data_IF_956089345289
#
_entry.id   IF_956089345289
#
_cell.length_a   1.000
_cell.length_b   1.000
_cell.length_c   1.000
_cell.angle_alpha   90.00
_cell.angle_beta   90.00
_cell.angle_gamma   90.00
#
_symmetry.space_group_name_H-M   'P 1'
#
loop_
_entity.id
_entity.type
_entity.pdbx_description
1 polymer ?
#
# COMPACT_ATOMS: atom_id res chain seq x y z
N UNK A 1 -46.50 57.58 -27.08
CA UNK A 1 -45.88 57.95 -28.96
C UNK A 1 -44.89 59.17 -28.68
N UNK A 2 -43.87 59.38 -29.09
CA UNK A 2 -42.45 60.21 -29.54
C UNK A 2 -41.53 59.99 -28.18
N UNK A 3 -39.97 60.13 -28.24
CA UNK A 3 -39.64 59.91 -29.42
C UNK A 3 -38.21 59.64 -28.54
N UNK A 4 -37.20 58.49 -29.29
CA UNK A 4 -35.78 58.30 -29.17
C UNK A 4 -34.86 59.35 -28.94
N UNK A 5 -34.03 59.14 -28.13
CA UNK A 5 -32.46 59.73 -28.15
C UNK A 5 -31.46 58.47 -28.39
N UNK A 6 -30.80 58.54 -29.27
CA UNK A 6 -29.80 57.68 -30.09
C UNK A 6 -28.72 58.08 -29.02
N UNK A 7 -27.42 56.82 -28.37
CA UNK A 7 -26.67 56.91 -28.16
C UNK A 7 -25.54 56.13 -29.21
N UNK A 8 -25.22 56.40 -30.08
CA UNK A 8 -23.84 55.72 -31.09
C UNK A 8 -22.91 55.25 -29.88
N UNK A 9 -22.80 54.27 -29.41
CA UNK A 9 -21.29 53.58 -29.15
C UNK A 9 -20.81 52.76 -29.58
N UNK A 10 -19.87 53.38 -30.63
CA UNK A 10 -18.90 52.16 -32.00
C UNK A 10 -18.00 51.34 -30.92
N UNK A 11 -18.38 50.02 -30.57
CA UNK A 11 -17.44 49.26 -30.03
C UNK A 11 -16.83 48.39 -31.17
N UNK A 12 -15.19 48.46 -31.03
CA UNK A 12 -14.39 48.08 -32.04
C UNK A 12 -14.54 46.16 -31.47
N UNK A 13 -14.73 45.53 -32.66
CA UNK A 13 -14.72 43.92 -32.81
C UNK A 13 -13.16 43.57 -32.23
N UNK A 14 -12.69 43.18 -31.12
CA UNK A 14 -11.68 42.61 -30.62
C UNK A 14 -11.65 41.13 -31.30
N UNK A 15 -11.80 40.72 -32.46
CA UNK A 15 -11.76 38.95 -33.02
C UNK A 15 -10.60 38.22 -31.77
N UNK A 16 -10.66 37.63 -30.70
CA UNK A 16 -10.35 36.72 -29.51
C UNK A 16 -10.08 35.37 -30.42
N UNK A 17 -8.88 34.87 -31.32
CA UNK A 17 -8.90 33.89 -31.49
C UNK A 17 -9.00 32.87 -30.54
N UNK A 18 -10.68 31.84 -31.07
CA UNK A 18 -10.81 31.21 -29.61
C UNK A 18 -10.01 29.83 -30.52
N UNK A 19 -9.00 29.97 -29.68
CA UNK A 19 -8.23 28.19 -29.04
C UNK A 19 -9.07 27.59 -27.81
N UNK A 20 -10.03 26.66 -28.41
CA UNK A 20 -10.75 25.06 -28.40
C UNK A 20 -9.81 24.95 -27.97
N UNK A 21 -9.53 24.19 -26.53
CA UNK A 21 -8.44 22.92 -26.67
C UNK A 21 -8.77 23.22 -24.36
N UNK A 22 -10.41 22.96 -24.57
CA UNK A 22 -10.89 22.71 -23.49
C UNK A 22 -11.26 21.12 -23.40
N UNK A 23 -10.15 19.84 -23.90
CA UNK A 23 -10.88 19.00 -23.91
C UNK A 23 -11.16 18.51 -22.59
N UNK A 24 -11.67 17.87 -21.74
CA UNK A 24 -12.11 17.65 -20.29
C UNK A 24 -11.23 16.31 -20.00
N UNK A 25 -10.08 17.18 -19.66
CA UNK A 25 -9.09 15.47 -19.03
C UNK A 25 -9.76 14.36 -18.74
N UNK A 26 -9.99 13.47 -18.69
CA UNK A 26 -10.22 12.07 -18.38
C UNK A 26 -9.86 11.96 -17.16
N UNK A 27 -10.60 10.88 -16.44
CA UNK A 27 -9.95 10.68 -14.95
C UNK A 27 -8.06 10.32 -15.02
N UNK A 28 -7.87 11.36 -13.88
CA UNK A 28 -6.03 11.26 -14.28
C UNK A 28 -5.78 9.77 -14.15
N UNK A 29 -5.10 9.50 -15.11
CA UNK A 29 -4.26 7.94 -14.82
C UNK A 29 -3.15 8.16 -14.12
N UNK A 30 -3.05 7.27 -12.61
CA UNK A 30 -2.25 7.34 -11.70
C UNK A 30 -0.80 6.97 -12.47
N UNK A 31 0.05 7.82 -12.25
CA UNK A 31 1.49 7.56 -12.67
C UNK A 31 2.97 7.76 -12.01
N UNK A 32 3.71 6.75 -11.48
CA UNK A 32 4.71 7.30 -10.68
C UNK A 32 6.32 7.12 -11.57
N UNK A 33 6.61 7.88 -12.68
CA UNK A 33 8.16 7.86 -13.19
C UNK A 33 9.22 8.20 -12.51
N UNK A 34 10.15 7.09 -12.18
CA UNK A 34 11.36 6.88 -11.66
C UNK A 34 12.62 7.08 -12.49
N UNK A 35 13.42 8.16 -12.44
CA UNK A 35 14.45 8.79 -13.27
C UNK A 35 15.93 8.36 -12.75
N UNK A 36 16.34 7.67 -13.40
CA UNK A 36 17.51 7.18 -12.47
C UNK A 36 19.06 8.38 -13.55
N UNK A 37 19.74 8.49 -12.87
CA UNK A 37 21.10 9.12 -13.72
C UNK A 37 22.28 8.67 -12.94
N UNK A 38 23.64 8.94 -13.49
CA UNK A 38 24.41 8.75 -12.90
C UNK A 38 24.96 9.92 -12.26
N UNK A 39 26.15 10.20 -11.68
CA UNK A 39 26.63 10.99 -10.79
C UNK A 39 26.81 12.53 -12.46
N UNK A 40 27.42 12.14 -13.28
CA UNK A 40 27.58 13.04 -14.84
C UNK A 40 26.56 13.42 -15.16
N UNK A 41 25.39 12.78 -14.75
CA UNK A 41 23.97 13.09 -15.33
C UNK A 41 23.24 12.64 -16.55
N UNK A 42 23.97 11.53 -16.43
CA UNK A 42 23.75 10.73 -17.89
C UNK A 42 22.43 9.31 -17.66
N UNK A 43 21.63 9.25 -18.03
CA UNK A 43 20.47 8.02 -17.85
C UNK A 43 21.38 6.52 -17.37
N UNK A 44 20.89 5.99 -16.69
CA UNK A 44 21.17 4.34 -16.28
C UNK A 44 20.19 3.57 -16.37
N UNK A 45 20.48 2.66 -17.77
CA UNK A 45 19.38 1.38 -18.06
C UNK A 45 20.11 0.20 -17.29
N UNK A 46 18.77 -0.71 -17.09
CA UNK A 46 18.86 -1.79 -16.51
C UNK A 46 19.16 -2.17 -15.05
N UNK A 47 18.43 -1.29 -14.43
CA UNK A 47 18.73 -1.39 -12.87
C UNK A 47 17.35 -1.57 -12.28
N UNK A 48 17.69 -3.02 -11.52
CA UNK A 48 16.64 -2.70 -11.32
C UNK A 48 16.03 -2.36 -9.91
N UNK A 49 14.58 -2.10 -9.67
CA UNK A 49 13.75 -1.31 -8.45
C UNK A 49 13.06 -2.22 -7.63
N UNK A 50 13.83 -2.56 -6.57
CA UNK A 50 12.56 -2.63 -5.24
C UNK A 50 12.35 -1.79 -4.28
N UNK A 51 10.97 -1.75 -4.18
CA UNK A 51 10.28 -0.63 -3.36
C UNK A 51 10.35 -1.82 -1.76
N UNK A 52 10.76 -0.82 -0.87
CA UNK A 52 11.08 -1.81 0.55
C UNK A 52 10.16 -0.91 1.46
N UNK A 53 9.71 -1.74 2.66
CA UNK A 53 8.90 -1.31 3.95
C UNK A 53 9.93 -0.43 4.88
N UNK A 54 9.71 0.98 5.04
CA UNK A 54 10.51 1.27 6.24
C UNK A 54 9.91 0.97 7.63
N UNK A 55 8.80 -0.13 7.93
CA UNK A 55 8.77 -0.36 8.67
C UNK A 55 9.51 -1.55 9.71
N UNK A 56 10.07 -1.11 11.01
CA UNK A 56 10.93 -1.34 11.97
C UNK A 56 10.35 -3.19 12.68
N UNK A 57 9.26 -2.99 12.57
CA UNK A 57 8.90 -4.54 12.71
C UNK A 57 8.75 -5.59 11.37
N UNK A 58 8.70 -5.41 10.56
CA UNK A 58 8.64 -5.71 9.44
C UNK A 58 10.16 -6.24 8.06
N UNK A 59 11.38 -5.18 8.95
CA UNK A 59 12.48 -5.21 8.50
C UNK A 59 12.95 -6.68 8.12
N UNK A 60 13.94 -6.75 7.03
CA UNK A 60 14.57 -7.34 6.19
C UNK A 60 15.77 -8.09 6.78
N UNK A 61 16.55 -7.06 7.33
CA UNK A 61 17.65 -7.66 8.15
C UNK A 61 18.35 -8.28 9.09
N UNK A 62 16.84 -9.46 8.89
CA UNK A 62 17.65 -10.73 9.75
C UNK A 62 17.59 -11.29 9.11
N UNK A 63 18.94 -12.12 8.95
CA UNK A 63 19.19 -13.30 8.31
C UNK A 63 18.77 -14.28 8.76
N UNK A 64 18.15 -14.77 9.81
CA UNK A 64 17.45 -15.83 10.35
C UNK A 64 15.54 -15.96 9.85
N UNK A 65 15.24 -14.46 9.56
CA UNK A 65 13.98 -14.42 9.32
C UNK A 65 12.99 -14.47 8.29
N UNK A 66 14.22 -14.32 6.47
CA UNK A 66 13.92 -14.33 5.61
C UNK A 66 13.84 -15.62 4.77
N UNK A 67 13.06 -16.49 5.78
CA UNK A 67 12.56 -18.43 5.30
C UNK A 67 11.22 -18.14 4.51
N UNK A 68 10.31 -17.08 5.01
CA UNK A 68 8.65 -17.27 4.50
C UNK A 68 8.26 -16.61 4.54
N UNK A 69 6.76 -15.64 3.62
CA UNK A 69 6.08 -14.87 4.04
C UNK A 69 5.41 -15.35 4.93
N UNK A 70 5.25 -14.13 6.19
CA UNK A 70 4.01 -14.26 7.24
C UNK A 70 2.92 -14.91 6.88
N UNK A 71 2.63 -15.52 7.62
CA UNK A 71 0.82 -16.13 6.88
C UNK A 71 0.22 -15.20 8.76
N UNK A 72 -0.49 -14.78 7.63
CA UNK A 72 -1.74 -14.24 8.72
C UNK A 72 -2.71 -14.99 9.47
N UNK A 73 -3.00 -15.05 10.86
CA UNK A 73 -3.88 -15.47 11.53
C UNK A 73 -4.95 -14.63 11.51
N UNK A 74 -6.36 -15.30 11.16
CA UNK A 74 -7.72 -14.56 10.75
C UNK A 74 -8.30 -15.21 12.26
N UNK A 75 -9.02 -14.72 13.18
CA UNK A 75 -9.88 -15.21 14.10
C UNK A 75 -11.58 -14.53 14.14
N UNK A 76 -11.78 -15.02 14.80
CA UNK A 76 -13.48 -14.47 14.81
C UNK A 76 -14.66 -15.69 15.61
N UNK A 77 -15.29 -14.91 16.51
CA UNK A 77 -16.41 -15.17 16.87
C UNK A 77 -17.99 -15.51 16.28
N UNK A 78 -18.01 -16.98 16.06
CA UNK A 78 -19.41 -16.87 15.29
C UNK A 78 -20.68 -17.27 16.51
N UNK A 79 -21.85 -16.19 17.12
CA UNK A 79 -21.95 -16.14 18.10
C UNK A 79 -23.46 -17.35 17.96
N UNK A 80 -23.88 -17.78 17.03
CA UNK A 80 -24.96 -18.63 16.68
C UNK A 80 -24.52 -19.61 15.91
N UNK A 81 -25.10 -20.62 15.47
CA UNK A 81 -25.12 -21.18 14.29
C UNK A 81 -25.44 -20.58 13.10
N UNK A 82 -24.60 -20.55 12.11
CA UNK A 82 -24.93 -19.92 10.70
C UNK A 82 -24.09 -19.74 9.54
N UNK A 83 -24.68 -19.50 8.48
CA UNK A 83 -23.44 -19.18 7.64
C UNK A 83 -22.56 -17.93 7.57
N UNK A 84 -21.35 -18.51 6.94
CA UNK A 84 -20.26 -17.89 7.27
C UNK A 84 -19.24 -17.20 6.12
N UNK A 85 -19.25 -16.28 5.78
CA UNK A 85 -18.48 -15.39 4.26
C UNK A 85 -16.63 -15.33 4.83
N UNK A 86 -15.59 -15.53 4.30
CA UNK A 86 -14.55 -14.80 4.76
C UNK A 86 -14.04 -14.67 3.13
N UNK A 87 -13.73 -13.51 2.97
CA UNK A 87 -12.78 -13.33 1.53
C UNK A 87 -11.90 -12.29 2.34
N UNK A 88 -10.68 -12.57 1.40
CA UNK A 88 -9.32 -11.57 1.11
C UNK A 88 -9.82 -10.35 0.37
N UNK A 89 -9.53 -9.32 -0.08
CA UNK A 89 -9.63 -8.01 -0.35
C UNK A 89 -8.46 -7.53 -0.67
N UNK A 90 -8.41 -6.95 -2.14
CA UNK A 90 -7.13 -6.50 -1.69
C UNK A 90 -7.26 -4.47 -1.70
N UNK A 91 -6.20 -3.97 -1.55
CA UNK A 91 -6.58 -2.56 -0.79
C UNK A 91 -7.40 -1.50 -2.09
N UNK A 92 -8.00 -2.23 -3.18
CA UNK A 92 -8.94 -1.35 -3.97
C UNK A 92 -10.21 -1.78 -3.64
N UNK A 93 -10.24 -3.05 -2.56
CA UNK A 93 -11.60 -3.88 -2.68
C UNK A 93 -11.71 -5.14 -3.78
N UNK A 94 -10.84 -5.17 -4.64
CA UNK A 94 -10.91 -6.58 -5.14
C UNK A 94 -11.17 -8.00 -4.84
N UNK A 95 -11.90 -8.98 -4.91
CA UNK A 95 -11.54 -10.06 -4.32
C UNK A 95 -10.28 -11.00 -5.12
N UNK A 96 -9.88 -11.00 -4.01
CA UNK A 96 -8.01 -12.15 -4.16
C UNK A 96 -8.57 -13.42 -3.54
N UNK A 97 -9.20 -13.99 -2.78
CA UNK A 97 -9.31 -14.98 -2.40
C UNK A 97 -10.87 -15.43 -0.89
N UNK A 98 -11.18 -16.70 -1.17
CA UNK A 98 -12.55 -17.14 -0.33
C UNK A 98 -11.51 -18.35 0.72
N UNK A 99 -11.67 -17.72 1.90
CA UNK A 99 -11.11 -18.86 2.98
C UNK A 99 -12.18 -19.67 3.67
N UNK A 100 -13.27 -19.12 3.66
CA UNK A 100 -14.41 -19.58 4.34
C UNK A 100 -16.04 -19.28 3.40
N UNK A 101 -16.31 -20.06 3.13
CA UNK A 101 -18.12 -19.68 2.60
C UNK A 101 -18.98 -21.45 2.91
N UNK A 102 -19.48 -21.31 3.68
CA UNK A 102 -20.36 -22.63 4.66
C UNK A 102 -20.95 -22.48 5.99
N UNK A 103 -21.20 -23.15 6.38
CA UNK A 103 -21.76 -23.81 8.26
C UNK A 103 -20.61 -23.56 8.96
N UNK A 104 -20.69 -22.69 9.73
CA UNK A 104 -20.12 -22.71 10.83
C UNK A 104 -20.88 -22.48 12.48
N UNK A 105 -19.99 -23.13 13.40
CA UNK A 105 -20.60 -23.54 14.67
C UNK A 105 -20.83 -22.40 15.28
N UNK A 106 -21.28 -22.12 16.39
CA UNK A 106 -21.10 -21.53 17.31
C UNK A 106 -19.75 -21.57 18.13
N UNK A 107 -18.74 -20.49 18.29
CA UNK A 107 -17.68 -20.35 19.19
C UNK A 107 -16.52 -19.32 18.17
N UNK A 108 -15.54 -19.71 18.83
CA UNK A 108 -14.47 -18.90 18.01
C UNK A 108 -13.99 -20.04 16.76
N UNK A 109 -13.46 -19.14 15.59
CA UNK A 109 -12.86 -19.53 14.80
C UNK A 109 -11.91 -18.69 14.31
N UNK A 110 -10.36 -19.78 13.38
CA UNK A 110 -9.47 -19.29 13.17
C UNK A 110 -9.25 -20.16 11.76
N UNK A 111 -8.84 -19.01 10.76
CA UNK A 111 -8.45 -19.63 9.80
C UNK A 111 -6.96 -19.14 9.01
N UNK A 112 -6.21 -19.24 8.20
CA UNK A 112 -4.64 -19.10 8.28
C UNK A 112 -4.78 -18.37 6.28
N UNK A 113 -4.59 -17.12 6.67
CA UNK A 113 -3.87 -17.19 4.90
C UNK A 113 -2.61 -16.71 4.66
N UNK A 114 -2.29 -17.70 3.98
CA UNK A 114 -0.57 -17.77 3.57
C UNK A 114 -0.72 -16.71 2.31
N UNK A 115 -0.85 -15.98 1.92
CA UNK A 115 -0.87 -14.67 1.04
C UNK A 115 -1.09 -15.59 -0.43
N UNK A 116 -2.21 -16.25 -0.39
CA UNK A 116 -2.36 -16.72 -2.34
C UNK A 116 -4.02 -16.31 -2.31
N UNK A 117 -4.00 -16.51 -3.46
CA UNK A 117 -5.71 -16.36 -4.71
C UNK A 117 -6.05 -17.66 -4.65
N UNK A 118 -7.37 -17.80 -4.46
CA UNK A 118 -8.11 -19.36 -4.68
C UNK A 118 -7.31 -20.10 -5.76
N UNK A 119 -6.75 -19.20 -6.94
CA UNK A 119 -5.90 -20.35 -7.79
C UNK A 119 -4.21 -20.93 -6.69
N UNK A 120 -4.29 -20.44 -5.99
CA UNK A 120 -2.82 -21.11 -5.01
C UNK A 120 -1.45 -20.01 -5.68
N UNK A 121 -1.93 -19.32 -6.29
CA UNK A 121 -0.80 -17.92 -7.04
C UNK A 121 -0.55 -16.73 -5.81
N UNK A 122 0.96 -16.86 -5.61
CA UNK A 122 1.06 -15.59 -4.97
C UNK A 122 1.02 -14.48 -4.89
N UNK A 123 0.55 -13.80 -4.25
CA UNK A 123 0.10 -12.28 -3.86
C UNK A 123 1.06 -11.33 -3.91
N UNK A 124 0.87 -9.85 -4.23
CA UNK A 124 2.10 -9.08 -4.42
C UNK A 124 1.93 -8.73 -2.49
N UNK A 125 3.32 -8.13 -2.00
CA UNK A 125 3.11 -7.94 -0.65
C UNK A 125 2.49 -5.96 -0.86
N UNK A 126 1.57 -6.20 0.23
CA UNK A 126 0.78 -4.85 0.25
C UNK A 126 -0.08 -5.10 1.15
N UNK A 127 -1.20 -4.07 0.65
CA UNK A 127 -2.66 -4.01 2.50
C UNK A 127 -3.53 -5.16 1.45
N UNK A 128 -4.18 -5.57 2.47
CA UNK A 128 -5.17 -6.73 2.24
C UNK A 128 -6.13 -6.38 3.22
N UNK A 129 -7.69 -6.72 2.94
CA UNK A 129 -8.76 -6.59 3.89
C UNK A 129 -9.32 -7.62 3.61
N UNK A 130 -9.42 -8.66 5.25
CA UNK A 130 -9.79 -9.68 5.17
C UNK A 130 -11.80 -9.48 5.55
N UNK A 131 -13.11 -9.75 4.81
CA UNK A 131 -13.94 -9.24 5.14
C UNK A 131 -14.90 -10.51 5.61
N UNK A 132 -15.66 -10.42 6.82
CA UNK A 132 -15.97 -11.42 6.75
C UNK A 132 -17.63 -11.24 7.69
N UNK A 133 -18.48 -12.01 6.52
CA UNK A 133 -19.84 -12.00 6.67
C UNK A 133 -20.69 -13.19 7.47
N UNK A 134 -21.49 -12.56 8.46
CA UNK A 134 -21.97 -14.05 9.41
C UNK A 134 -23.49 -13.59 8.86
N UNK A 135 -24.39 -14.99 8.67
CA UNK A 135 -25.78 -14.75 8.66
C UNK A 135 -26.17 -15.58 9.63
N UNK A 136 -27.31 -15.15 10.04
CA UNK A 136 -28.01 -15.77 10.86
C UNK A 136 -29.00 -17.05 10.71
N UNK A 137 -30.02 -17.94 11.04
CA UNK A 137 -30.55 -18.96 10.89
C UNK A 137 -31.65 -17.88 9.83
N UNK A 138 -32.10 -17.11 9.89
CA UNK A 138 -32.89 -16.44 9.23
C UNK A 138 -32.65 -15.73 7.98
N UNK A 139 -31.08 -15.64 7.45
CA UNK A 139 -30.54 -15.75 6.13
C UNK A 139 -30.21 -14.39 6.16
N UNK A 140 -30.69 -13.31 7.54
CA UNK A 140 -30.16 -11.99 8.07
C UNK A 140 -28.50 -11.91 8.00
N UNK A 141 -28.08 -11.13 7.97
CA UNK A 141 -26.73 -10.73 8.79
C UNK A 141 -26.66 -10.09 9.66
N UNK A 142 -25.81 -11.60 10.56
CA UNK A 142 -25.69 -10.95 12.11
C UNK A 142 -24.92 -10.02 12.31
N UNK A 143 -23.56 -10.84 11.81
CA UNK A 143 -22.42 -9.59 12.05
C UNK A 143 -21.47 -9.49 10.37
N UNK A 144 -21.35 -8.04 10.83
CA UNK A 144 -19.80 -7.77 9.57
C UNK A 144 -18.91 -7.72 10.46
N UNK A 145 -17.60 -8.00 9.93
CA UNK A 145 -16.38 -7.34 10.47
C UNK A 145 -15.22 -7.24 9.41
N UNK A 146 -14.73 -6.31 9.20
CA UNK A 146 -13.40 -6.05 8.62
C UNK A 146 -12.05 -6.23 9.32
N UNK A 147 -11.01 -6.76 8.69
CA UNK A 147 -9.17 -6.21 9.19
C UNK A 147 -8.64 -6.57 8.48
N UNK A 148 -7.88 -5.21 8.34
CA UNK A 148 -7.11 -5.13 7.46
C UNK A 148 -5.14 -5.31 8.00
N UNK A 149 -4.78 -5.95 7.01
CA UNK A 149 -3.80 -7.20 7.51
C UNK A 149 -2.65 -6.28 6.13
N UNK A 150 -1.29 -5.87 6.69
CA UNK A 150 -0.41 -6.16 5.98
C UNK A 150 0.23 -7.19 5.26
N UNK A 151 0.40 -8.02 4.06
CA UNK A 151 1.20 -8.84 4.15
C UNK A 151 2.83 -8.88 3.86
N UNK A 152 3.39 -9.44 5.00
CA UNK A 152 4.66 -9.40 5.43
C UNK A 152 6.07 -9.04 4.18
N UNK A 153 6.18 -7.96 4.44
CA UNK A 153 7.58 -7.21 4.37
C UNK A 153 7.49 -6.79 3.38
N UNK A 154 6.96 -5.46 2.67
CA UNK A 154 6.79 -4.51 1.60
C UNK A 154 7.89 -4.92 0.60
N UNK A 155 8.48 -5.80 0.37
CA UNK A 155 9.42 -6.06 -0.72
C UNK A 155 8.93 -6.39 -1.86
N UNK A 156 9.12 -5.58 -3.03
CA UNK A 156 8.27 -5.59 -4.09
C UNK A 156 9.42 -5.42 -4.68
N UNK A 157 9.84 -6.27 -5.88
CA UNK A 157 10.65 -5.79 -7.58
C UNK A 157 9.40 -5.27 -8.50
N UNK A 158 9.28 -4.05 -8.87
CA UNK A 158 8.93 -3.27 -9.26
C UNK A 158 8.79 -3.16 -10.99
N UNK A 159 10.19 -3.88 -11.53
CA UNK A 159 11.17 -3.36 -12.79
C UNK A 159 12.31 -3.09 -12.94
N UNK A 160 12.42 -3.02 -14.13
CA UNK A 160 13.82 -2.06 -14.28
C UNK A 160 13.93 -0.87 -15.60
N UNK A 161 15.06 -0.48 -15.09
CA UNK A 161 15.19 1.13 -15.98
C UNK A 161 15.40 1.00 -17.29
N UNK A 162 15.05 1.37 -18.43
CA UNK A 162 14.84 1.52 -19.86
C UNK A 162 15.63 2.42 -19.78
N UNK A 163 16.03 2.07 -21.88
CA UNK A 163 17.72 2.85 -22.03
C UNK A 163 17.48 4.54 -21.82
N UNK A 164 16.33 4.40 -21.17
CA UNK A 164 16.27 6.14 -21.06
C UNK A 164 16.74 6.25 -19.64
N UNK A 165 16.92 5.04 -18.62
CA UNK A 165 17.39 4.96 -17.15
C UNK A 165 15.64 5.57 -16.64
N UNK A 166 14.63 4.76 -17.21
CA UNK A 166 13.26 5.01 -16.51
C UNK A 166 12.62 3.91 -16.59
N UNK A 167 11.89 3.89 -15.42
CA UNK A 167 10.15 3.05 -15.11
C UNK A 167 9.25 3.85 -14.47
N UNK A 168 8.15 3.24 -15.22
CA UNK A 168 6.96 3.99 -14.97
C UNK A 168 6.38 2.34 -14.43
N UNK A 169 5.65 3.10 -13.34
CA UNK A 169 4.83 2.29 -12.30
C UNK A 169 3.32 3.06 -12.68
N UNK A 170 2.49 2.57 -13.18
CA UNK A 170 1.04 3.17 -13.39
C UNK A 170 0.07 1.82 -12.47
N UNK A 171 0.67 1.00 -11.29
CA UNK A 171 -0.13 0.51 -10.18
C UNK A 171 -0.28 1.32 -9.11
N UNK A 172 -1.13 1.61 -8.89
CA UNK A 172 -1.34 2.46 -7.79
C UNK A 172 -1.67 1.56 -6.33
N UNK A 173 -1.81 0.61 -6.79
CA UNK A 173 -1.36 -0.77 -5.38
C UNK A 173 -0.36 -0.62 -4.46
N UNK A 174 0.92 -0.28 -5.59
CA UNK A 174 2.21 -0.04 -5.17
C UNK A 174 2.36 1.12 -4.09
N UNK A 175 1.30 1.89 -3.63
CA UNK A 175 1.57 3.39 -3.15
C UNK A 175 0.48 3.04 -2.17
N UNK A 176 0.36 2.58 -0.95
CA UNK A 176 -0.53 2.29 -0.18
C UNK A 176 -1.18 3.25 0.37
N UNK A 177 -0.28 4.33 0.64
CA UNK A 177 -0.74 5.52 1.31
C UNK A 177 -1.67 6.15 0.54
N UNK A 178 -1.77 6.01 -0.55
CA UNK A 178 -2.99 6.82 -1.20
C UNK A 178 -4.23 6.69 -1.53
N UNK A 179 -4.46 5.54 -0.56
CA UNK A 179 -5.57 4.82 -0.19
C UNK A 179 -6.04 5.48 0.86
N UNK A 180 -7.18 6.53 1.52
CA UNK A 180 -7.65 7.08 2.47
C UNK A 180 -8.24 5.64 3.66
N UNK A 181 -7.27 4.77 4.11
CA UNK A 181 -7.51 3.86 5.14
C UNK A 181 -7.20 4.11 6.45
N UNK A 182 -7.94 3.59 7.43
CA UNK A 182 -7.01 3.43 8.83
C UNK A 182 -5.97 2.91 9.68
N UNK A 183 -5.45 3.60 9.81
CA UNK A 183 -3.60 2.84 10.94
C UNK A 183 -4.52 1.34 11.48
N UNK A 184 -3.72 0.81 11.10
CA UNK A 184 -3.40 -0.85 11.67
C UNK A 184 -3.23 -0.62 12.68
N UNK A 185 -3.41 -1.35 13.66
CA UNK A 185 -3.24 -1.84 15.07
C UNK A 185 -2.10 -2.70 14.59
N UNK A 186 -0.89 -2.76 15.35
CA UNK A 186 0.45 -3.99 15.29
C UNK A 186 0.30 -4.43 17.14
N UNK A 187 0.05 -5.74 17.02
CA UNK A 187 0.02 -6.58 18.21
C UNK A 187 0.98 -7.89 18.13
N UNK A 188 0.83 -8.04 19.75
CA UNK A 188 1.96 -9.10 19.90
C UNK A 188 1.17 -10.59 19.82
N UNK A 189 1.49 -11.33 19.76
CA UNK A 189 1.43 -12.95 20.17
C UNK A 189 0.13 -13.30 20.98
N UNK A 190 0.07 -12.03 21.86
CA UNK A 190 -1.24 -12.29 22.76
C UNK A 190 -1.93 -11.64 22.13
N UNK A 191 -2.30 -10.37 22.05
CA UNK A 191 -3.37 -9.99 20.85
C UNK A 191 -3.59 -8.38 21.88
N UNK A 192 -2.46 -8.13 22.58
CA UNK A 192 -2.20 -6.68 23.27
C UNK A 192 -1.87 -5.85 22.08
N UNK A 193 -2.31 -4.46 22.18
CA UNK A 193 -1.39 -3.35 20.88
C UNK A 193 -0.09 -3.09 21.51
N UNK A 194 0.48 -3.21 20.63
CA UNK A 194 2.20 -2.46 20.96
C UNK A 194 2.06 -1.41 20.17
N UNK A 195 1.12 -0.67 19.06
CA UNK A 195 1.29 0.02 18.35
C UNK A 195 0.76 0.78 17.11
N UNK A 196 0.62 1.77 15.96
CA UNK A 196 -0.45 1.89 15.02
C UNK A 196 0.78 1.54 13.98
N UNK A 197 -0.03 0.92 12.78
CA UNK A 197 0.88 1.64 11.69
C UNK A 197 -0.01 2.06 10.79
N UNK A 198 0.91 2.63 10.24
CA UNK A 198 0.29 4.08 9.33
C UNK A 198 1.19 3.90 7.84
N UNK A 199 0.32 4.13 6.98
CA UNK A 199 1.17 3.91 5.56
C UNK A 199 1.47 5.64 5.35
N UNK A 200 2.19 6.09 4.74
CA UNK A 200 2.80 7.36 4.27
C UNK A 200 3.26 7.56 3.22
N UNK A 201 3.59 8.50 2.89
CA UNK A 201 3.95 9.16 1.45
C UNK A 201 5.71 8.59 1.46
N UNK A 202 6.13 8.42 2.69
CA UNK A 202 7.54 7.73 2.64
C UNK A 202 7.34 6.64 2.54
N UNK A 203 8.46 6.61 1.35
CA UNK A 203 8.98 4.73 0.47
C UNK A 203 10.20 4.82 0.72
N UNK A 204 10.85 3.84 0.39
CA UNK A 204 12.23 3.32 0.49
C UNK A 204 12.70 2.28 -0.88
N UNK A 205 13.46 3.13 -2.17
CA UNK A 205 13.34 2.73 -2.88
C UNK A 205 15.01 2.01 -2.79
N UNK A 206 15.63 0.89 -3.61
CA UNK A 206 16.22 0.18 -4.08
C UNK A 206 16.68 -0.39 -5.10
N UNK A 207 17.77 0.49 -5.60
CA UNK A 207 18.06 0.45 -6.91
C UNK A 207 19.12 -0.96 -6.78
N UNK A 208 19.55 -1.87 -7.74
CA UNK A 208 20.37 -2.85 -8.14
C UNK A 208 21.01 -3.06 -9.65
N UNK A 209 22.17 -3.15 -9.44
CA UNK A 209 22.67 -3.99 -11.09
C UNK A 209 22.73 -5.25 -10.51
N UNK A 210 22.20 -6.11 -11.73
CA UNK A 210 22.40 -7.65 -11.78
C UNK A 210 23.65 -8.02 -12.85
N UNK A 211 24.23 -8.67 -12.22
CA UNK A 211 24.12 -9.72 -11.12
C UNK A 211 24.66 -8.88 -9.63
N UNK A 212 24.35 -8.50 -9.18
CA UNK A 212 24.52 -8.01 -8.03
C UNK A 212 25.48 -7.20 -6.83
N UNK A 213 26.00 -6.77 -7.50
CA UNK A 213 27.99 -6.06 -7.28
C UNK A 213 27.09 -5.18 -6.12
N UNK A 214 26.57 -3.99 -6.49
CA UNK A 214 26.17 -2.51 -6.42
C UNK A 214 24.61 -2.43 -5.54
N UNK A 215 24.55 -1.81 -4.56
CA UNK A 215 22.86 -1.04 -4.44
C UNK A 215 23.27 0.17 -3.97
N UNK A 216 21.90 0.94 -4.50
CA UNK A 216 21.93 2.34 -3.78
C UNK A 216 20.44 2.03 -3.70
N UNK A 217 20.03 2.71 -1.96
CA UNK A 217 19.08 2.73 -1.72
C UNK A 217 18.76 4.37 -1.30
N UNK A 218 17.48 4.89 -1.48
CA UNK A 218 16.93 6.11 -0.96
C UNK A 218 15.75 6.50 -0.54
N UNK A 219 15.68 7.33 0.86
CA UNK A 219 14.10 7.46 1.08
C UNK A 219 13.27 8.33 -0.19
N UNK A 220 12.39 8.27 -0.62
CA UNK A 220 11.64 9.12 -1.33
C UNK A 220 9.84 9.38 -1.05
N UNK A 221 9.21 10.56 -1.19
CA UNK A 221 8.28 10.78 -1.16
C UNK A 221 7.51 11.13 -2.13
N UNK A 222 6.49 10.17 -1.94
CA UNK A 222 5.41 10.01 -3.02
C UNK A 222 4.23 10.46 -3.23
N UNK A 223 3.84 11.86 -3.75
CA UNK A 223 3.09 13.11 -3.18
C UNK A 223 1.26 12.19 -4.03
N UNK A 224 0.67 12.69 -3.61
CA UNK A 224 -1.26 12.21 -3.42
C UNK A 224 -1.64 11.93 -4.95
N UNK A 225 -0.88 12.34 -6.32
CA UNK A 225 -1.21 12.41 -7.60
C UNK A 225 0.18 11.15 -8.29
N UNK A 226 0.98 11.17 -7.50
CA UNK A 226 1.62 10.50 -8.42
C UNK A 226 3.31 11.74 -8.85
N UNK A 227 3.92 11.18 -10.13
CA UNK A 227 5.14 12.32 -9.91
C UNK A 227 6.09 12.07 -10.53
N UNK A 228 7.16 12.40 -11.02
CA UNK A 228 8.50 12.32 -11.41
C UNK A 228 9.51 12.09 -9.86
N UNK A 229 10.34 10.82 -9.60
CA UNK A 229 11.40 11.04 -8.53
C UNK A 229 12.50 10.85 -9.43
N UNK A 230 13.27 11.59 -8.69
CA UNK A 230 14.65 11.70 -9.43
C UNK A 230 15.43 10.50 -8.44
N UNK A 231 16.63 10.04 -8.91
CA UNK A 231 17.74 8.90 -8.30
C UNK A 231 19.25 9.31 -9.07
N UNK A 232 20.02 9.19 -8.14
CA UNK A 232 20.98 8.86 -8.54
C UNK A 232 22.28 7.66 -8.43
N UNK A 233 22.42 7.12 -9.39
CA UNK A 233 22.85 5.79 -9.45
C UNK A 233 24.56 6.26 -9.25
N UNK A 234 25.37 6.14 -7.85
CA UNK A 234 26.41 6.19 -7.21
C UNK A 234 26.77 5.33 -6.47
N UNK A 235 26.98 3.84 -6.67
CA UNK A 235 27.51 3.01 -5.99
C UNK A 235 28.77 3.10 -5.03
N UNK A 236 29.58 3.97 -5.84
CA UNK A 236 30.57 4.22 -4.20
C UNK A 236 30.48 5.02 -3.51
N UNK A 237 29.37 5.91 -3.43
CA UNK A 237 29.15 6.16 -2.36
C UNK A 237 28.41 5.57 -1.42
N UNK A 238 28.97 4.81 -0.21
CA UNK A 238 28.39 4.45 0.56
C UNK A 238 26.63 4.81 0.92
N UNK A 239 25.46 4.55 0.54
CA UNK A 239 24.26 4.48 0.99
C UNK A 239 24.06 4.43 2.31
N UNK A 240 24.37 5.10 3.35
CA UNK A 240 23.73 4.65 5.02
C UNK A 240 21.95 4.66 4.72
N UNK A 241 22.01 3.48 5.11
CA UNK A 241 20.41 3.49 5.49
C UNK A 241 19.55 4.70 6.20
N UNK A 242 18.96 5.15 5.42
CA UNK A 242 18.39 6.62 6.28
C UNK A 242 18.28 6.27 7.65
N UNK A 243 18.72 6.73 8.13
CA UNK A 243 18.21 7.42 9.81
C UNK A 243 16.99 7.09 9.36
N UNK A 244 16.31 6.56 10.77
CA UNK A 244 14.73 6.32 11.23
C UNK A 244 14.06 7.56 10.95
N UNK A 245 13.47 8.15 10.45
CA UNK A 245 12.81 9.45 10.31
C UNK A 245 11.99 9.72 11.40
N UNK A 246 11.82 11.09 12.23
CA UNK A 246 10.60 11.14 12.99
C UNK A 246 8.81 10.41 12.69
N UNK A 247 9.18 9.47 13.00
CA UNK A 247 7.35 9.02 12.53
C UNK A 247 7.82 7.51 11.51
N UNK A 248 7.40 6.48 12.70
CA UNK A 248 6.37 5.47 12.51
C UNK A 248 6.66 4.54 13.70
N UNK A 249 5.25 4.49 14.39
CA UNK A 249 4.84 3.45 15.22
C UNK A 249 5.78 3.52 16.59
N UNK A 250 5.55 2.83 17.36
CA UNK A 250 7.04 2.18 18.61
C UNK A 250 8.44 2.25 17.21
N UNK A 251 9.06 3.12 18.03
CA UNK A 251 10.34 2.96 17.64
C UNK A 251 11.49 1.89 17.94
N UNK A 252 12.05 1.09 17.45
CA UNK A 252 13.58 0.22 18.49
C UNK A 252 13.11 0.62 19.85
N UNK A 253 13.96 1.80 19.84
CA UNK A 253 13.76 2.31 21.73
C UNK A 253 12.82 2.03 22.51
N UNK A 254 11.38 1.65 22.20
CA UNK A 254 10.42 1.54 22.68
C UNK A 254 9.99 0.01 23.07
N UNK A 255 10.44 -0.93 22.45
CA UNK A 255 9.78 -2.37 22.77
C UNK A 255 11.76 -3.03 22.82
N UNK A 256 12.38 -3.84 23.81
CA UNK A 256 12.97 -4.19 24.33
C UNK A 256 13.85 -5.79 23.42
N UNK A 257 12.27 -6.28 22.89
CA UNK A 257 12.65 -7.17 22.59
C UNK A 257 11.48 -7.43 21.23
N UNK A 258 11.17 -7.59 20.21
CA UNK A 258 10.46 -7.82 19.15
C UNK A 258 9.97 -9.51 18.98
N UNK A 259 8.64 -9.43 18.93
CA UNK A 259 8.29 -11.03 18.97
C UNK A 259 8.40 -11.55 18.31
N UNK A 260 8.69 -13.00 18.45
CA UNK A 260 8.67 -13.75 17.73
C UNK A 260 7.89 -14.30 16.58
N UNK A 261 7.13 -13.86 16.61
CA UNK A 261 5.20 -14.40 15.24
C UNK A 261 4.79 -12.59 15.19
N UNK A 262 4.72 -12.08 14.15
CA UNK A 262 4.12 -10.58 14.20
C UNK A 262 3.02 -10.91 13.32
N UNK A 263 1.72 -11.34 14.07
CA UNK A 263 0.23 -11.10 14.10
C UNK A 263 -0.33 -9.65 13.63
N UNK A 264 -0.44 -9.09 12.43
CA UNK A 264 -1.29 -8.00 12.73
C UNK A 264 -3.03 -8.11 13.14
N UNK A 265 -2.99 -7.75 14.32
CA UNK A 265 -4.12 -8.03 15.10
C UNK A 265 -4.57 -7.43 15.59
N UNK A 266 -6.00 -7.78 15.90
CA UNK A 266 -6.98 -6.42 16.36
C UNK A 266 -7.03 -5.39 17.56
N UNK A 267 -7.11 -4.45 17.65
CA UNK A 267 -7.48 -3.42 18.87
C UNK A 267 -8.50 -3.54 19.35
N UNK A 268 -8.79 -4.52 20.38
CA UNK A 268 -9.75 -4.03 21.96
C UNK A 268 -9.83 -5.90 22.55
N UNK A 269 -10.01 -5.63 24.32
CA UNK A 269 -11.07 -6.06 24.51
C UNK A 269 -12.41 -6.31 24.87
N UNK A 270 -12.90 -7.29 24.31
CA UNK A 270 -14.44 -7.55 24.77
C UNK A 270 -14.73 -7.26 26.10
N UNK A 271 -15.73 -5.98 27.18
CA UNK A 271 -15.97 -6.06 27.98
C UNK A 271 -17.09 -6.92 28.59
N UNK A 272 -17.13 -8.12 27.90
CA UNK A 272 -18.32 -8.81 28.55
C UNK A 272 -17.88 -10.13 29.12
N UNK A 273 -16.61 -10.14 29.31
CA UNK A 273 -16.57 -11.79 30.30
C UNK A 273 -15.81 -10.91 31.59
#
# INVERSE_FOLDING_TARGET
>A
MNRLVCLLLVMPLLAIPACSDDDPAGPAVFKVTVRVLDAAGEPVAGLQLTMLSDNDFLQDDFPDKMGGKAAVAIRWTQPQEGRTRLIIEDIEGEPVATLVDGMMSVGTHAVQWAGRNTEGIHQPSGRYTAHITQWDDQGLISQEQTRDMLMATFSASVGTTDENGQLVLNDRRLFPHLYERPAMAATNENGEIMGSLILTEDMIFRLMDDPQTATVTSRVQIPSGGGIVDMVWDPQVATASPAPGTGFGPTRGDVDVPPIEFELAHPYPNPFN
#
